data_IF_233415667732
#
_entry.id   IF_233415667732
#
_cell.length_a   1.000
_cell.length_b   1.000
_cell.length_c   1.000
_cell.angle_alpha   90.00
_cell.angle_beta   90.00
_cell.angle_gamma   90.00
#
_symmetry.space_group_name_H-M   'P 1'
#
loop_
_entity.id
_entity.type
_entity.pdbx_description
1 polymer ?
#
# COMPACT_ATOMS: atom_id res chain seq x y z
N UNK A 1 -11.32 14.60 5.86
CA UNK A 1 -10.32 15.22 6.31
C UNK A 1 -9.22 15.50 4.75
N UNK A 2 -9.15 16.11 4.75
CA UNK A 2 -7.59 16.29 3.48
C UNK A 2 -6.00 16.75 3.99
N UNK A 3 -5.44 15.40 3.52
CA UNK A 3 -3.70 15.76 3.91
C UNK A 3 -3.40 16.36 3.16
N UNK A 4 -3.71 17.06 2.29
CA UNK A 4 -3.17 18.24 1.44
C UNK A 4 -2.34 19.17 2.24
N UNK A 5 -1.41 19.73 1.76
CA UNK A 5 -0.38 21.04 2.35
C UNK A 5 -0.15 20.22 3.96
N UNK A 6 -0.37 18.87 4.30
CA UNK A 6 -0.16 18.71 5.76
C UNK A 6 1.15 17.41 5.54
N UNK A 7 1.88 17.35 6.53
CA UNK A 7 3.06 16.39 7.26
C UNK A 7 1.90 14.78 6.72
N UNK A 8 2.65 13.85 5.86
CA UNK A 8 2.00 12.84 5.79
C UNK A 8 2.15 11.49 6.88
N UNK A 9 1.21 11.39 7.27
CA UNK A 9 1.54 10.08 8.31
C UNK A 9 2.35 9.23 8.49
N UNK A 10 3.51 8.92 9.71
CA UNK A 10 4.16 7.65 9.95
C UNK A 10 4.09 7.15 10.41
N UNK A 11 4.67 5.69 9.85
CA UNK A 11 4.12 4.35 10.26
C UNK A 11 5.45 3.43 9.71
N UNK A 12 5.16 2.00 10.52
CA UNK A 12 6.26 1.46 10.00
C UNK A 12 5.54 -0.07 10.44
N UNK A 13 5.66 -0.91 9.30
CA UNK A 13 4.92 -2.30 9.45
C UNK A 13 5.76 -2.57 7.92
N UNK A 14 5.01 -4.14 8.03
CA UNK A 14 5.96 -5.76 7.19
C UNK A 14 5.74 -4.63 5.61
N UNK A 15 6.46 -5.19 5.00
CA UNK A 15 6.28 -4.92 3.15
C UNK A 15 6.97 -6.15 2.32
N UNK A 16 6.46 -6.45 1.34
CA UNK A 16 7.31 -7.07 0.31
C UNK A 16 7.93 -6.35 -0.44
N UNK A 17 9.44 -6.23 -0.32
CA UNK A 17 10.49 -5.71 -1.15
C UNK A 17 10.86 -6.36 -2.01
N UNK A 18 11.15 -5.50 -3.83
CA UNK A 18 12.00 -5.84 -4.62
C UNK A 18 11.11 -7.57 -5.51
N UNK A 19 9.84 -7.59 -4.95
CA UNK A 19 8.82 -8.43 -5.17
C UNK A 19 9.50 -10.29 -4.57
N UNK A 20 10.07 -10.24 -3.62
CA UNK A 20 10.95 -11.45 -3.00
C UNK A 20 11.21 -11.46 -1.16
N UNK A 21 11.53 -10.11 -1.27
CA UNK A 21 12.10 -10.40 0.37
C UNK A 21 10.77 -9.70 1.29
N UNK A 22 10.85 -10.04 2.50
CA UNK A 22 9.84 -9.03 3.34
C UNK A 22 11.09 -8.37 4.75
N UNK A 23 10.06 -7.10 4.68
CA UNK A 23 11.20 -6.38 5.38
C UNK A 23 9.84 -5.87 6.74
N UNK A 24 10.29 -6.24 8.20
CA UNK A 24 9.20 -5.87 9.02
C UNK A 24 8.87 -4.56 9.66
N UNK A 25 10.06 -3.89 9.08
CA UNK A 25 9.97 -2.57 9.93
C UNK A 25 10.40 -1.96 8.64
N UNK A 26 9.25 -1.44 7.45
CA UNK A 26 9.23 -0.54 6.25
C UNK A 26 8.48 0.88 6.76
N UNK A 27 9.26 1.55 6.62
CA UNK A 27 8.88 3.54 6.66
C UNK A 27 9.11 3.81 5.47
N UNK A 28 8.50 4.89 5.36
CA UNK A 28 8.45 5.70 4.24
C UNK A 28 9.29 6.86 4.90
N UNK A 29 10.15 7.21 6.28
CA UNK A 29 10.29 8.05 6.95
C UNK A 29 12.02 8.14 6.02
N UNK A 30 12.84 6.99 5.68
CA UNK A 30 13.77 6.91 4.84
C UNK A 30 14.26 7.59 3.66
N UNK A 31 13.30 8.05 3.63
CA UNK A 31 12.46 9.00 1.81
C UNK A 31 13.15 10.52 1.70
N UNK A 32 12.56 10.82 3.57
CA UNK A 32 12.13 12.10 4.07
C UNK A 32 13.85 13.00 3.35
N UNK A 33 13.28 14.21 3.19
CA UNK A 33 14.60 14.79 2.25
C UNK A 33 15.47 14.41 1.13
N UNK A 34 15.38 13.10 0.86
CA UNK A 34 15.67 12.45 -0.45
C UNK A 34 15.17 12.66 -1.62
N UNK A 35 13.84 11.42 -1.43
CA UNK A 35 12.80 11.36 -2.61
C UNK A 35 11.74 11.99 -2.36
N UNK A 36 10.83 12.30 -3.35
CA UNK A 36 9.13 12.71 -3.66
C UNK A 36 8.96 11.01 -3.57
N UNK A 37 7.71 10.78 -2.98
CA UNK A 37 6.94 9.33 -2.99
C UNK A 37 5.66 9.56 -3.63
N UNK A 38 5.54 8.44 -4.70
CA UNK A 38 4.13 8.23 -4.99
C UNK A 38 3.39 6.69 -3.93
N UNK A 39 2.78 7.31 -2.96
CA UNK A 39 2.37 6.51 -2.10
C UNK A 39 0.68 5.79 -2.33
N UNK A 40 0.35 4.78 -3.02
CA UNK A 40 -1.22 4.47 -3.51
C UNK A 40 -1.22 3.29 -2.94
N UNK A 41 -2.86 3.29 -2.69
CA UNK A 41 -3.68 2.29 -2.18
C UNK A 41 -4.31 1.28 -3.01
N UNK A 42 -4.68 0.12 -3.07
CA UNK A 42 -5.53 -0.80 -3.59
C UNK A 42 -5.84 -1.46 -2.97
N UNK A 43 -7.51 -1.98 -3.07
CA UNK A 43 -8.72 -3.07 -2.02
C UNK A 43 -7.69 -4.33 -1.55
N UNK A 44 -7.47 -4.88 -2.35
CA UNK A 44 -7.11 -6.35 -1.82
C UNK A 44 -6.03 -7.21 -2.92
N UNK A 45 -5.31 -8.39 -2.51
CA UNK A 45 -4.72 -9.00 -3.77
C UNK A 45 -5.41 -9.76 -4.19
N UNK A 46 -4.88 -10.73 -5.19
CA UNK A 46 -5.58 -11.35 -5.84
C UNK A 46 -6.81 -11.28 -6.49
N UNK A 47 -6.93 -10.18 -6.88
CA UNK A 47 -8.22 -9.56 -7.66
C UNK A 47 -7.87 -9.33 -9.05
N UNK A 48 -8.92 -9.50 -10.05
CA UNK A 48 -8.46 -9.23 -11.52
C UNK A 48 -8.40 -7.98 -12.03
N UNK A 49 -8.80 -6.97 -11.13
CA UNK A 49 -8.23 -5.49 -11.19
C UNK A 49 -6.98 -4.77 -11.05
N UNK A 50 -6.63 -5.07 -9.65
CA UNK A 50 -5.87 -4.76 -9.03
C UNK A 50 -4.15 -4.98 -9.77
N UNK A 51 -4.35 -6.14 -10.45
CA UNK A 51 -2.90 -6.69 -11.08
C UNK A 51 -2.76 -5.27 -12.10
N UNK A 52 -3.53 -5.02 -13.13
CA UNK A 52 -3.76 -3.69 -14.41
C UNK A 52 -2.61 -3.00 -13.69
N UNK A 53 -3.18 -2.41 -12.79
CA UNK A 53 -3.10 -0.77 -12.35
C UNK A 53 -1.27 -1.19 -11.29
N UNK A 54 -1.20 -2.36 -10.78
CA UNK A 54 0.21 -2.44 -10.33
C UNK A 54 1.46 -2.98 -11.48
N UNK A 55 0.93 -3.58 -12.20
CA UNK A 55 2.00 -3.33 -13.58
C UNK A 55 2.03 -2.38 -14.44
N UNK A 56 0.77 -1.18 -13.99
CA UNK A 56 0.97 -0.17 -14.80
C UNK A 56 2.15 0.98 -14.46
N UNK A 57 2.30 0.73 -12.92
CA UNK A 57 3.37 1.65 -12.09
C UNK A 57 4.36 0.70 -12.51
N UNK A 58 4.63 -0.45 -12.54
CA UNK A 58 5.86 -0.70 -12.41
C UNK A 58 6.27 -0.87 -14.25
N UNK A 59 5.64 -0.98 -15.14
CA UNK A 59 6.18 -0.57 -16.45
C UNK A 59 6.56 0.80 -16.42
N UNK A 60 6.39 2.14 -15.44
CA UNK A 60 6.83 3.33 -15.95
C UNK A 60 7.81 3.77 -15.28
N UNK A 61 8.33 2.66 -14.12
CA UNK A 61 9.26 3.00 -12.92
C UNK A 61 10.70 3.49 -13.76
N UNK A 62 10.89 3.06 -14.50
CA UNK A 62 12.50 3.85 -15.14
C UNK A 62 12.22 5.39 -15.21
N UNK A 63 10.96 5.99 -15.85
CA UNK A 63 10.91 7.20 -15.55
C UNK A 63 10.07 8.06 -14.40
N UNK A 64 10.06 7.21 -13.06
CA UNK A 64 10.14 7.81 -12.13
C UNK A 64 11.20 7.31 -11.34
N UNK A 65 12.43 6.70 -11.47
CA UNK A 65 13.86 6.52 -10.99
C UNK A 65 14.39 7.79 -11.65
N UNK A 66 14.17 7.96 -13.22
CA UNK A 66 15.05 9.24 -13.72
C UNK A 66 14.74 10.45 -13.16
N UNK A 67 13.18 10.59 -12.23
CA UNK A 67 13.02 11.75 -11.70
C UNK A 67 13.29 11.79 -10.50
N UNK A 68 13.75 10.85 -9.59
CA UNK A 68 13.70 10.29 -8.54
C UNK A 68 12.82 10.19 -7.50
N UNK A 69 11.69 9.75 -8.25
CA UNK A 69 10.24 9.76 -7.84
C UNK A 69 10.70 8.17 -7.15
N UNK A 70 9.90 7.59 -5.62
CA UNK A 70 10.05 6.21 -5.40
C UNK A 70 8.54 6.19 -5.38
N UNK A 71 7.93 4.86 -5.94
CA UNK A 71 6.66 4.39 -6.08
C UNK A 71 6.68 2.84 -4.77
N UNK A 72 5.21 3.43 -4.01
CA UNK A 72 5.07 2.10 -2.68
C UNK A 72 3.67 1.86 -2.75
N UNK A 73 3.18 0.61 -2.60
CA UNK A 73 2.33 0.47 -2.52
C UNK A 73 1.40 -0.31 -1.39
N UNK A 74 0.05 -0.20 -0.96
CA UNK A 74 0.02 -0.04 0.18
C UNK A 74 -1.65 -1.08 -0.22
N UNK A 75 -2.04 -2.25 0.97
CA UNK A 75 -3.60 -2.41 1.25
C UNK A 75 -3.52 -3.42 2.77
N UNK A 76 -4.77 -3.89 2.91
CA UNK A 76 -4.51 -4.30 4.25
C UNK A 76 -4.49 -5.72 4.08
N UNK A 77 -3.74 -6.65 3.15
CA UNK A 77 -3.60 -7.81 2.94
C UNK A 77 -2.09 -8.10 3.91
N UNK A 78 -1.83 -8.89 4.39
CA UNK A 78 -0.63 -9.86 4.98
C UNK A 78 0.95 -9.51 3.63
N UNK A 79 1.92 -9.38 4.70
CA UNK A 79 3.17 -9.63 3.70
C UNK A 79 3.22 -10.92 3.32
N UNK A 80 2.79 -11.86 3.67
CA UNK A 80 2.32 -13.53 3.03
C UNK A 80 1.84 -13.28 1.73
N UNK A 81 1.07 -12.76 1.82
CA UNK A 81 0.02 -12.65 0.64
C UNK A 81 0.19 -11.89 -0.39
N UNK A 82 1.00 -10.90 -0.17
CA UNK A 82 1.69 -9.73 -1.05
C UNK A 82 3.00 -10.69 -2.10
N UNK A 83 3.51 -11.28 -0.61
CA UNK A 83 4.40 -12.66 -1.27
C UNK A 83 4.10 -13.58 -2.26
N UNK A 84 3.23 -14.01 -1.77
CA UNK A 84 2.03 -15.35 -2.83
C UNK A 84 1.61 -14.84 -4.55
N UNK A 85 1.49 -13.82 -3.81
CA UNK A 85 0.62 -13.37 -5.25
C UNK A 85 1.43 -12.49 -6.47
N UNK A 86 3.06 -12.16 -5.85
CA UNK A 86 4.17 -11.65 -6.52
C UNK A 86 4.28 -12.79 -6.93
N UNK A 87 4.66 -14.07 -6.87
CA UNK A 87 5.00 -15.56 -7.44
C UNK A 87 4.11 -15.74 -8.81
N UNK A 88 3.02 -15.26 -8.76
CA UNK A 88 2.23 -15.90 -9.48
C UNK A 88 2.56 -14.65 -11.11
N UNK A 89 2.56 -15.59 -12.46
CA UNK A 89 2.85 -14.63 -13.38
C UNK A 89 1.77 -13.84 -14.03
N UNK A 90 1.84 -13.17 -14.30
CA UNK A 90 1.05 -11.57 -14.85
C UNK A 90 -0.52 -12.87 -15.89
N UNK A 91 0.23 -13.51 -16.64
CA UNK A 91 -1.14 -14.16 -17.69
C UNK A 91 -2.08 -14.94 -16.72
N UNK A 92 -1.69 -15.30 -15.60
CA UNK A 92 -2.65 -15.96 -14.39
C UNK A 92 -3.34 -15.17 -13.08
N UNK A 93 -3.16 -13.59 -13.91
CA UNK A 93 -3.67 -12.91 -12.65
C UNK A 93 -2.57 -12.22 -11.53
N UNK A 94 -1.61 -12.82 -11.89
CA UNK A 94 -1.00 -12.07 -10.67
C UNK A 94 0.36 -11.14 -10.95
N UNK A 95 1.26 -10.28 -9.77
CA UNK A 95 2.21 -9.19 -9.92
C UNK A 95 3.39 -9.75 -9.93
N UNK A 96 3.68 -10.76 -10.47
CA UNK A 96 5.14 -11.12 -10.88
C UNK A 96 6.07 -10.35 -11.45
N UNK A 97 7.24 -9.94 -11.65
CA UNK A 97 7.79 -8.69 -11.87
C UNK A 97 7.36 -7.29 -10.97
N UNK A 98 6.74 -7.17 -10.33
CA UNK A 98 6.54 -5.90 -9.60
C UNK A 98 7.94 -6.00 -8.78
N UNK A 99 8.51 -4.48 -8.81
CA UNK A 99 9.90 -4.73 -7.96
C UNK A 99 9.46 -3.54 -6.67
N UNK A 100 8.63 -2.77 -6.69
CA UNK A 100 8.67 -1.59 -5.71
C UNK A 100 8.19 -2.15 -4.62
N UNK A 101 8.22 -1.39 -3.70
CA UNK A 101 7.83 -2.07 -2.38
C UNK A 101 6.00 -2.09 -1.86
N UNK A 102 5.99 -3.29 -1.47
CA UNK A 102 4.30 -3.37 -1.08
C UNK A 102 4.13 -3.27 0.45
N UNK A 103 3.52 -2.44 0.65
CA UNK A 103 3.12 -2.12 2.55
C UNK A 103 1.70 -3.00 2.38
N UNK A 104 2.00 -3.75 3.97
CA UNK A 104 1.25 -4.89 4.57
C UNK A 104 0.46 -4.24 5.64
N UNK A 105 -0.80 -3.69 4.89
CA UNK A 105 -1.59 -2.70 6.80
C UNK A 105 -2.48 -3.45 7.04
N UNK A 106 -2.33 -4.91 7.36
CA UNK A 106 -2.76 -6.05 8.20
C UNK A 106 -3.81 -5.40 9.45
N UNK A 107 -3.14 -4.50 10.32
CA UNK A 107 -4.17 -4.18 11.53
C UNK A 107 -5.07 -3.12 10.67
N UNK A 108 -4.84 -2.21 9.88
CA UNK A 108 -5.40 -1.16 8.94
C UNK A 108 -5.35 0.00 9.36
N UNK A 109 -4.58 0.10 10.77
CA UNK A 109 -4.02 1.65 11.05
C UNK A 109 -3.44 2.74 9.94
N UNK A 110 -2.60 2.14 8.97
CA UNK A 110 -2.14 2.86 7.54
C UNK A 110 -3.17 3.74 6.89
N UNK A 111 -4.25 2.45 6.69
CA UNK A 111 -5.39 2.98 5.78
C UNK A 111 -6.52 4.16 6.48
N UNK A 112 -6.45 3.93 7.82
CA UNK A 112 -7.33 4.91 8.68
C UNK A 112 -6.43 6.21 8.49
N UNK A 113 -5.29 6.04 8.84
CA UNK A 113 -4.69 7.20 8.87
C UNK A 113 -4.61 8.14 7.42
N UNK A 114 -4.08 7.42 6.51
CA UNK A 114 -4.44 8.03 5.60
C UNK A 114 -6.21 8.32 4.81
N UNK A 115 -6.70 8.17 5.95
CA UNK A 115 -8.38 8.16 5.45
C UNK A 115 -9.25 7.38 4.23
N UNK A 116 -8.70 6.50 4.08
CA UNK A 116 -9.01 5.58 2.49
C UNK A 116 -9.32 4.25 3.00
N UNK A 117 -9.40 4.06 4.56
CA UNK A 117 -10.39 2.92 4.97
C UNK A 117 -11.90 2.96 4.56
N UNK A 118 -12.15 1.76 4.31
CA UNK A 118 -14.01 1.61 3.86
C UNK A 118 -14.28 0.93 5.09
N UNK A 119 -15.18 1.53 6.04
CA UNK A 119 -15.38 1.06 7.11
C UNK A 119 -14.68 1.54 8.70
N UNK A 120 -15.41 1.06 9.55
CA UNK A 120 -14.97 1.44 11.11
C UNK A 120 -15.28 0.19 12.04
N UNK A 121 -14.54 0.18 12.87
CA UNK A 121 -14.92 -0.62 14.13
C UNK A 121 -15.52 0.48 15.04
N UNK A 122 -16.63 -0.34 15.42
CA UNK A 122 -17.33 0.23 16.79
C UNK A 122 -17.54 -1.47 17.74
N UNK A 123 -18.54 -0.58 19.07
CA UNK A 123 -18.81 -1.87 19.60
C UNK A 123 -20.86 -2.25 19.71
N UNK A 124 -20.93 -3.29 20.00
CA UNK A 124 -22.78 -3.05 20.08
C UNK A 124 -23.60 -3.20 21.33
N UNK A 125 -24.26 -2.97 21.24
CA UNK A 125 -25.01 -2.59 23.06
C UNK A 125 -24.46 -3.71 24.16
N UNK A 126 -24.09 -5.14 23.51
CA UNK A 126 -23.39 -6.06 24.12
C UNK A 126 -21.92 -5.90 24.67
N UNK A 127 -21.32 -4.97 24.31
CA UNK A 127 -20.12 -4.63 24.03
C UNK A 127 -19.04 -5.16 22.90
N UNK A 128 -20.13 -6.14 22.11
CA UNK A 128 -19.11 -6.69 21.64
C UNK A 128 -18.05 -5.61 20.27
N UNK A 129 -16.83 -5.88 19.77
CA UNK A 129 -16.37 -5.58 18.81
C UNK A 129 -17.27 -6.16 17.42
N UNK A 130 -17.86 -4.62 16.66
CA UNK A 130 -18.55 -4.98 15.30
C UNK A 130 -17.61 -4.16 13.78
N UNK A 131 -17.64 -4.48 12.97
CA UNK A 131 -16.98 -3.80 12.04
C UNK A 131 -17.91 -3.44 11.11
N UNK A 132 -17.83 -2.04 10.85
CA UNK A 132 -19.09 -1.25 9.85
C UNK A 132 -18.26 -1.39 8.39
N UNK A 133 -18.66 -1.85 7.76
CA UNK A 133 -17.98 -2.19 6.16
C UNK A 133 -16.74 -3.25 6.06
N UNK A 134 -16.52 -3.35 4.93
CA UNK A 134 -15.13 -4.39 4.38
C UNK A 134 -14.37 -4.83 5.27
N UNK A 135 -13.47 -3.46 5.75
CA UNK A 135 -12.46 -3.24 6.43
C UNK A 135 -11.32 -3.11 5.65
N UNK A 136 -11.22 -2.76 4.61
CA UNK A 136 -10.32 -2.97 3.54
C UNK A 136 -10.13 -1.14 2.86
N UNK A 137 -8.86 -1.12 2.35
CA UNK A 137 -8.48 0.22 1.68
C UNK A 137 -9.56 0.66 0.56
N UNK A 138 -9.57 1.91 0.25
CA UNK A 138 -10.40 2.65 -1.16
C UNK A 138 -9.40 2.60 -1.94
N UNK A 139 -9.38 2.35 -3.37
CA UNK A 139 -7.79 3.29 -4.07
C UNK A 139 -7.72 4.45 -3.63
N UNK A 140 -7.00 4.78 -3.36
CA UNK A 140 -6.06 5.90 -3.36
C UNK A 140 -4.64 6.23 -3.50
N UNK A 141 -4.63 7.60 -4.19
CA UNK A 141 -2.70 7.81 -4.86
C UNK A 141 -2.52 9.00 -3.86
N UNK A 142 -1.45 9.38 -3.38
CA UNK A 142 -0.66 10.73 -2.56
C UNK A 142 0.64 10.58 -3.12
N UNK A 143 0.90 11.71 -3.19
CA UNK A 143 2.19 11.96 -3.83
C UNK A 143 2.81 13.26 -2.31
N UNK A 144 3.97 12.42 -2.06
CA UNK A 144 4.29 13.26 -0.75
C UNK A 144 5.51 13.80 -1.05
N UNK A 145 5.79 14.58 -0.92
CA UNK A 145 7.24 15.38 -1.66
C UNK A 145 8.52 15.34 -0.14
N UNK A 146 9.72 15.84 -0.55
CA UNK A 146 10.88 15.32 0.22
C UNK A 146 10.90 15.60 1.75
N UNK A 147 9.85 17.11 1.93
CA UNK A 147 9.99 17.54 3.26
C UNK A 147 9.35 17.00 4.34
#
# INVERSE_FOLDING_TARGET
MTLVGKKAPSFSAPALINGNDIAQDYSLDQFIGKNEVIFFFYPKDFTFVCPSELHAFQDKMAEFDKRGVKVVACSTDTEESHWGWAQVDKNNGGIKGIKYPIVADTNKTISDAFGVLVGEYDFDEMGALVANGPMIAYRGLFLIDKA
#
